data_IF_975786757943
#
_entry.id   IF_975786757943
#
_cell.length_a   1.000
_cell.length_b   1.000
_cell.length_c   1.000
_cell.angle_alpha   90.00
_cell.angle_beta   90.00
_cell.angle_gamma   90.00
#
_symmetry.space_group_name_H-M   'P 1'
#
loop_
_entity.id
_entity.type
_entity.pdbx_description
1 polymer ?
#
# COMPACT_ATOMS: atom_id res chain seq x y z
N UNK A 1 5.01 23.77 -6.50
CA UNK A 1 5.79 23.01 -7.76
C UNK A 1 5.31 21.83 -8.57
N UNK A 2 4.68 22.00 -10.30
CA UNK A 2 4.35 20.74 -10.86
C UNK A 2 4.68 19.68 -10.59
N UNK A 3 4.00 19.02 -9.11
CA UNK A 3 4.19 17.49 -9.23
C UNK A 3 3.35 16.49 -9.95
N UNK A 4 3.88 16.45 -11.19
CA UNK A 4 3.20 15.75 -12.24
C UNK A 4 3.68 14.19 -12.05
N UNK A 5 2.45 13.28 -12.30
CA UNK A 5 2.57 11.93 -11.81
C UNK A 5 3.02 11.16 -13.20
N UNK A 6 4.06 10.10 -13.11
CA UNK A 6 4.62 9.74 -13.79
C UNK A 6 4.24 8.50 -14.18
N UNK A 7 4.15 8.11 -15.05
CA UNK A 7 3.20 6.85 -16.11
C UNK A 7 4.12 5.84 -15.97
N UNK A 8 5.35 6.13 -16.27
CA UNK A 8 6.66 4.96 -16.60
C UNK A 8 7.16 4.18 -14.93
N UNK A 9 7.32 5.22 -13.93
CA UNK A 9 7.15 4.91 -12.94
C UNK A 9 6.07 4.00 -12.22
N UNK A 10 4.91 4.49 -12.57
CA UNK A 10 3.90 3.78 -12.49
C UNK A 10 3.93 2.74 -12.76
N UNK A 11 4.09 2.38 -14.15
CA UNK A 11 4.01 0.72 -15.10
C UNK A 11 5.58 -0.10 -14.29
N UNK A 12 6.44 0.71 -14.04
CA UNK A 12 7.83 -0.14 -13.32
C UNK A 12 7.48 -0.86 -11.78
N UNK A 13 6.41 0.20 -11.22
CA UNK A 13 5.97 0.15 -9.66
C UNK A 13 5.23 -1.54 -10.11
N UNK A 14 4.07 -1.42 -10.59
CA UNK A 14 2.96 -2.26 -11.31
C UNK A 14 3.71 -3.77 -12.01
N UNK A 15 5.40 -3.60 -12.49
CA UNK A 15 6.00 -4.66 -13.03
C UNK A 15 6.52 -5.40 -11.75
N UNK A 16 6.62 -4.42 -10.33
CA UNK A 16 7.60 -5.43 -9.75
C UNK A 16 6.10 -6.39 -9.09
N UNK A 17 4.55 -6.26 -8.83
CA UNK A 17 3.82 -7.08 -9.01
C UNK A 17 3.33 -8.06 -9.92
N UNK A 18 3.69 -8.13 -10.97
CA UNK A 18 3.42 -9.40 -12.20
C UNK A 18 3.42 -10.79 -11.80
N UNK A 19 4.70 -11.15 -10.91
CA UNK A 19 3.99 -12.67 -10.10
C UNK A 19 3.64 -12.79 -9.43
N UNK A 20 2.94 -12.16 -8.74
CA UNK A 20 1.65 -12.14 -7.72
C UNK A 20 -0.02 -12.28 -8.58
N UNK A 21 -0.53 -13.40 -8.43
CA UNK A 21 -2.28 -13.93 -8.88
C UNK A 21 -2.76 -12.91 -8.56
N UNK A 22 -3.68 -12.33 -9.38
CA UNK A 22 -4.72 -11.85 -9.11
C UNK A 22 -6.17 -12.93 -8.12
N UNK A 23 -6.09 -13.88 -8.11
CA UNK A 23 -6.63 -15.19 -7.00
C UNK A 23 -6.16 -15.25 -5.88
N UNK A 24 -4.94 -15.25 -5.47
CA UNK A 24 -4.44 -15.26 -4.26
C UNK A 24 -4.30 -14.39 -3.06
N UNK A 25 -3.82 -14.47 -1.95
CA UNK A 25 -3.70 -13.47 -0.69
C UNK A 25 -3.14 -12.11 -1.27
N UNK A 26 -3.89 -11.33 -1.05
CA UNK A 26 -3.55 -9.95 -1.58
C UNK A 26 -2.77 -9.06 -0.87
N UNK A 27 -2.78 -7.89 -1.40
CA UNK A 27 -1.89 -6.79 -0.54
C UNK A 27 -2.20 -5.45 -1.34
N UNK A 28 -1.72 -4.37 -0.21
CA UNK A 28 -2.11 -2.98 -0.62
C UNK A 28 -0.53 -2.56 -0.78
N UNK A 29 -0.15 -1.16 -1.58
CA UNK A 29 1.07 -1.02 -2.04
C UNK A 29 1.08 0.36 -2.08
N UNK A 30 1.86 1.72 -1.33
CA UNK A 30 1.69 3.07 -1.46
C UNK A 30 3.52 3.34 -1.75
N UNK A 31 3.68 3.77 -2.69
CA UNK A 31 4.84 4.96 -2.83
C UNK A 31 4.66 6.60 -2.94
N UNK A 32 4.88 6.88 -2.10
CA UNK A 32 4.95 8.32 -1.85
C UNK A 32 6.40 9.37 -1.52
N UNK A 33 6.54 10.51 -2.37
CA UNK A 33 7.71 11.04 -2.37
C UNK A 33 7.57 12.69 -2.21
N UNK A 34 8.71 13.13 -1.78
CA UNK A 34 8.54 13.82 -1.06
C UNK A 34 8.25 15.56 -1.63
N UNK A 35 7.81 15.76 -3.17
CA UNK A 35 7.37 16.54 -3.92
C UNK A 35 5.71 16.31 -3.86
N UNK A 36 5.27 14.86 -3.02
CA UNK A 36 4.09 15.21 -3.07
C UNK A 36 3.38 13.84 -4.24
N UNK A 37 3.83 13.24 -4.63
CA UNK A 37 3.55 12.36 -5.96
C UNK A 37 3.52 10.95 -5.03
N UNK A 38 2.33 10.55 -5.19
CA UNK A 38 1.91 8.89 -4.55
C UNK A 38 1.15 8.10 -5.75
N UNK A 39 2.11 7.14 -5.23
CA UNK A 39 1.64 5.54 -6.56
C UNK A 39 1.26 4.62 -5.32
N UNK A 40 0.00 4.09 -5.47
CA UNK A 40 -1.08 3.22 -4.93
C UNK A 40 -1.43 1.80 -5.39
N UNK A 41 -1.75 1.21 -5.34
CA UNK A 41 -2.39 0.10 -5.78
C UNK A 41 -3.01 -1.30 -5.19
N UNK A 42 -3.15 -2.83 -5.16
CA UNK A 42 -3.60 -3.43 -4.71
C UNK A 42 -3.95 -4.77 -5.70
N UNK A 43 -3.35 -5.70 -4.98
CA UNK A 43 -3.40 -7.38 -6.19
C UNK A 43 -3.97 -8.41 -4.98
N UNK A 44 -4.70 -8.93 -5.58
CA UNK A 44 -5.28 -10.39 -5.21
C UNK A 44 -6.48 -9.88 -4.23
N UNK A 45 -6.55 -11.40 -3.20
CA UNK A 45 -7.72 -11.29 -2.96
C UNK A 45 -7.88 -10.93 -1.46
N UNK A 46 -9.33 -10.10 -0.53
CA UNK A 46 -9.02 -9.80 0.56
C UNK A 46 -9.63 -11.38 0.98
N UNK A 47 -9.95 -11.89 0.81
CA UNK A 47 -10.49 -13.33 1.01
C UNK A 47 -10.40 -14.46 -0.16
N UNK A 48 -10.36 -15.68 0.08
CA UNK A 48 -10.18 -16.58 -0.89
C UNK A 48 -11.57 -17.05 -1.23
N UNK A 49 -12.01 -17.38 0.01
CA UNK A 49 -13.15 -18.31 -0.27
C UNK A 49 -14.45 -17.55 -0.59
N UNK A 50 -14.43 -16.11 0.22
CA UNK A 50 -15.17 -15.19 -0.79
C UNK A 50 -15.09 -14.96 -1.73
N UNK A 51 -13.83 -14.93 -2.72
CA UNK A 51 -13.53 -14.54 -3.47
C UNK A 51 -13.20 -12.92 -3.88
N UNK A 52 -13.61 -12.20 -2.79
CA UNK A 52 -13.14 -10.74 -2.37
C UNK A 52 -12.16 -9.95 -3.10
N UNK A 53 -11.94 -9.19 -4.31
CA UNK A 53 -10.76 -8.46 -4.45
C UNK A 53 -10.02 -7.83 -3.27
N UNK A 54 -8.82 -7.56 -3.02
CA UNK A 54 -8.21 -6.31 -2.25
C UNK A 54 -8.51 -4.85 -2.95
N UNK A 55 -8.86 -4.30 -1.91
CA UNK A 55 -8.82 -2.42 -2.02
C UNK A 55 -8.21 -1.80 -1.24
N UNK A 56 -7.54 -0.38 -1.75
CA UNK A 56 -6.26 0.74 -1.09
C UNK A 56 -6.91 0.67 0.02
N UNK A 57 -8.42 0.56 0.76
CA UNK A 57 -9.28 1.25 1.41
C UNK A 57 -9.52 0.13 2.80
N UNK A 58 -8.88 -1.78 2.07
CA UNK A 58 -9.15 -2.66 2.95
C UNK A 58 -8.30 -2.24 4.16
N UNK A 59 -8.76 -3.08 5.81
CA UNK A 59 -8.06 -2.46 6.60
C UNK A 59 -7.10 -3.72 7.38
N UNK A 60 -5.89 -3.70 7.41
CA UNK A 60 -5.19 -4.75 8.07
C UNK A 60 -4.57 -4.76 9.23
N UNK A 61 -4.14 -5.92 9.69
CA UNK A 61 -3.82 -5.66 11.16
C UNK A 61 -2.11 -6.02 11.09
N UNK A 62 -1.89 -4.65 11.23
CA UNK A 62 -0.34 -4.26 11.08
C UNK A 62 1.18 -4.71 12.04
N UNK A 63 0.71 -5.34 12.85
CA UNK A 63 1.35 -5.60 14.14
C UNK A 63 2.51 -5.07 14.31
N UNK A 64 3.87 -5.57 14.38
CA UNK A 64 4.74 -4.54 15.10
C UNK A 64 4.66 -2.83 14.10
N UNK A 65 4.57 -2.77 13.45
CA UNK A 65 4.29 -1.51 12.58
C UNK A 65 3.83 -0.64 14.11
N UNK A 66 2.50 -1.04 14.20
CA UNK A 66 1.84 -0.07 15.65
C UNK A 66 2.81 0.15 16.93
N UNK A 67 4.17 -0.22 16.49
CA UNK A 67 5.09 0.21 17.77
C UNK A 67 5.62 1.72 17.15
N UNK A 68 5.54 1.82 16.44
CA UNK A 68 6.11 3.52 15.74
C UNK A 68 4.79 4.57 16.30
N UNK A 69 3.71 4.05 15.93
CA UNK A 69 2.54 5.17 16.40
C UNK A 69 2.68 5.19 18.20
N UNK A 70 2.84 4.18 19.05
CA UNK A 70 2.86 4.41 20.15
C UNK A 70 3.95 5.17 20.53
N UNK A 71 5.17 4.69 19.91
CA UNK A 71 6.40 5.63 20.41
C UNK A 71 6.33 7.23 20.33
N UNK A 72 5.29 7.13 18.92
CA UNK A 72 5.22 8.64 18.44
C UNK A 72 3.80 9.37 19.39
N UNK A 73 3.09 8.57 20.10
CA UNK A 73 2.15 8.99 21.01
C UNK A 73 2.34 9.22 21.85
N UNK A 74 3.58 8.65 22.56
CA UNK A 74 4.71 8.96 23.96
C UNK A 74 5.63 10.15 23.56
N UNK A 75 5.95 10.29 22.79
CA UNK A 75 6.25 11.93 22.18
C UNK A 75 5.51 12.87 22.22
N UNK A 76 4.60 12.73 21.46
CA UNK A 76 3.68 14.19 21.45
C UNK A 76 2.93 14.61 23.29
N UNK A 77 3.83 13.30 24.47
CA UNK A 77 3.68 14.07 25.54
C UNK A 77 4.77 14.74 25.93
N UNK A 78 5.73 14.78 25.30
CA UNK A 78 7.10 16.14 25.83
C UNK A 78 6.48 17.32 25.35
#
# INVERSE_FOLDING_TARGET
MNNTYNEKTHTSIKQLYNKFSPKAPGFAYIASFDSGVTYKGAVGLASIEENIPIAIKNVFNIASVSKQFTAFSILLLE
#
